data_IF_758212465422
#
_entry.id   IF_758212465422
#
_cell.length_a   1.000
_cell.length_b   1.000
_cell.length_c   1.000
_cell.angle_alpha   90.00
_cell.angle_beta   90.00
_cell.angle_gamma   90.00
#
_symmetry.space_group_name_H-M   'P 1'
#
loop_
_entity.id
_entity.type
_entity.pdbx_description
1 polymer ?
#
# COMPACT_ATOMS: atom_id res chain seq x y z
N UNK A 1 2.68 -20.29 10.09
CA UNK A 1 3.58 -20.81 8.50
C UNK A 1 4.46 -21.88 8.78
N UNK A 2 4.30 -22.78 7.93
CA UNK A 2 5.72 -23.81 8.03
C UNK A 2 6.13 -23.85 6.26
N UNK A 3 7.41 -23.48 6.83
CA UNK A 3 8.67 -23.74 6.07
C UNK A 3 9.31 -24.99 5.08
N UNK A 4 8.94 -25.02 4.23
CA UNK A 4 9.93 -26.24 3.23
C UNK A 4 10.91 -25.93 2.51
N UNK A 5 11.87 -26.98 2.28
CA UNK A 5 12.79 -26.76 1.25
C UNK A 5 12.44 -27.69 0.09
N UNK A 6 12.80 -27.42 -1.60
CA UNK A 6 12.20 -28.09 -2.45
C UNK A 6 12.14 -29.06 -2.00
N UNK A 7 13.34 -29.83 -1.75
CA UNK A 7 13.25 -31.53 -1.71
C UNK A 7 12.50 -32.01 -0.71
N UNK A 8 12.19 -31.45 0.59
CA UNK A 8 10.99 -31.34 1.35
C UNK A 8 9.06 -31.52 0.64
N UNK A 9 9.74 -30.61 0.26
CA UNK A 9 7.57 -30.15 -0.80
C UNK A 9 8.12 -31.24 -1.75
N UNK A 10 8.46 -31.80 -2.73
CA UNK A 10 8.33 -32.49 -3.71
C UNK A 10 7.98 -33.71 -2.94
N UNK A 11 8.32 -34.29 -2.00
CA UNK A 11 8.15 -35.49 -1.40
C UNK A 11 7.11 -35.77 -0.66
N UNK A 12 6.44 -34.52 -0.09
CA UNK A 12 5.27 -34.17 0.58
C UNK A 12 3.40 -33.21 -0.22
N UNK A 13 4.59 -33.00 -1.04
CA UNK A 13 3.55 -31.96 -1.75
C UNK A 13 2.22 -32.23 -1.83
N UNK A 14 1.33 -33.56 -2.23
CA UNK A 14 -0.18 -33.70 -1.91
C UNK A 14 -0.51 -33.05 -0.33
N UNK A 15 0.59 -33.80 0.62
CA UNK A 15 -0.09 -33.61 1.94
C UNK A 15 -0.03 -32.28 1.95
N UNK A 16 1.06 -30.89 1.87
CA UNK A 16 1.06 -30.15 2.12
C UNK A 16 0.09 -29.35 1.03
N UNK A 17 -0.41 -29.75 0.37
CA UNK A 17 -1.92 -28.57 -0.56
C UNK A 17 -2.94 -28.90 0.03
N UNK A 18 -3.28 -30.31 0.80
CA UNK A 18 -4.17 -30.74 1.35
C UNK A 18 -4.16 -29.81 2.34
N UNK A 19 -3.34 -29.87 3.16
CA UNK A 19 -2.95 -28.91 4.48
C UNK A 19 -3.20 -27.52 4.24
N UNK A 20 -3.18 -27.08 3.36
CA UNK A 20 -3.38 -25.82 2.30
C UNK A 20 -5.02 -25.09 2.66
N UNK A 21 -5.26 -26.05 1.85
CA UNK A 21 -7.01 -26.25 1.80
C UNK A 21 -7.42 -27.03 3.11
N UNK A 22 -7.06 -27.32 3.92
CA UNK A 22 -7.86 -27.64 5.22
C UNK A 22 -7.71 -26.68 6.59
N UNK A 23 -7.05 -26.23 6.40
CA UNK A 23 -6.46 -24.96 7.57
C UNK A 23 -6.21 -24.12 7.09
N UNK A 24 -6.29 -23.46 5.61
CA UNK A 24 -6.60 -22.07 5.55
C UNK A 24 -5.01 -21.10 5.33
N UNK A 25 -4.11 -22.35 6.06
CA UNK A 25 -2.58 -21.72 6.38
C UNK A 25 -1.71 -21.31 5.20
N UNK A 26 -1.11 -20.29 5.15
CA UNK A 26 -0.05 -20.21 4.13
C UNK A 26 1.10 -20.64 4.63
N UNK A 27 1.74 -21.70 3.00
CA UNK A 27 2.77 -22.49 3.33
C UNK A 27 3.57 -21.43 2.94
N UNK A 28 5.10 -21.38 3.35
CA UNK A 28 5.91 -20.93 3.00
C UNK A 28 7.01 -21.83 2.50
N UNK A 29 7.52 -21.83 0.65
CA UNK A 29 8.84 -22.76 0.65
C UNK A 29 9.97 -21.67 0.28
N UNK A 30 11.08 -21.92 1.20
CA UNK A 30 12.17 -21.55 0.82
C UNK A 30 13.12 -22.03 -0.33
N UNK A 31 13.08 -21.21 -1.33
CA UNK A 31 14.19 -22.18 -2.52
C UNK A 31 15.10 -21.16 -2.19
N UNK A 32 16.49 -21.87 -0.90
CA UNK A 32 17.38 -21.54 -0.99
C UNK A 32 18.20 -22.34 -2.43
N UNK A 33 18.36 -21.59 -3.43
CA UNK A 33 19.44 -21.57 -4.43
C UNK A 33 20.59 -21.66 -4.09
N UNK A 34 21.75 -22.43 -4.36
CA UNK A 34 23.00 -22.17 -4.31
C UNK A 34 23.81 -21.14 -4.64
N UNK A 35 23.40 -19.81 -5.18
CA UNK A 35 24.10 -18.50 -5.96
C UNK A 35 23.27 -17.78 -6.02
N UNK A 36 22.58 -17.48 -5.09
CA UNK A 36 21.56 -16.47 -5.40
C UNK A 36 22.13 -15.54 -3.81
N UNK A 37 22.42 -14.27 -3.76
CA UNK A 37 22.37 -13.52 -2.67
C UNK A 37 20.71 -12.96 -2.12
N UNK A 38 19.85 -12.89 -2.74
CA UNK A 38 18.54 -13.12 -2.25
C UNK A 38 18.01 -14.31 -2.00
N UNK A 39 17.32 -14.70 -0.89
CA UNK A 39 16.19 -16.03 -0.63
C UNK A 39 15.00 -15.78 -1.84
N UNK A 40 14.99 -16.33 -2.47
CA UNK A 40 13.86 -16.93 -3.24
C UNK A 40 13.00 -17.58 -2.45
N UNK A 41 11.67 -16.86 -1.71
CA UNK A 41 10.62 -17.96 -1.44
C UNK A 41 9.25 -18.20 -2.26
N UNK A 42 8.68 -18.88 -2.37
CA UNK A 42 7.27 -18.81 -3.11
C UNK A 42 6.26 -19.15 -1.85
N UNK A 43 5.37 -18.59 -1.92
CA UNK A 43 4.13 -18.74 -0.86
C UNK A 43 2.85 -19.61 -1.36
N UNK A 44 2.72 -20.95 -1.06
CA UNK A 44 1.80 -21.36 -1.72
C UNK A 44 0.38 -21.38 -0.43
N UNK A 45 -0.87 -20.77 -1.05
CA UNK A 45 -1.90 -20.54 -0.69
C UNK A 45 -3.03 -21.02 -1.15
N UNK A 46 -4.40 -21.02 -0.86
CA UNK A 46 -5.56 -21.39 -1.38
C UNK A 46 -5.78 -20.70 -3.21
N UNK A 47 -6.53 -21.14 -3.99
CA UNK A 47 -7.01 -20.25 -4.88
C UNK A 47 -8.12 -19.28 -4.60
N UNK A 48 -9.04 -19.46 -3.69
CA UNK A 48 -9.68 -18.35 -3.53
C UNK A 48 -9.48 -17.43 -3.06
N UNK A 49 -8.57 -17.81 -1.68
CA UNK A 49 -7.67 -16.60 -1.27
C UNK A 49 -6.98 -15.95 -1.81
N UNK A 50 -6.41 -16.12 -3.35
CA UNK A 50 -5.52 -15.42 -4.09
C UNK A 50 -6.61 -14.70 -4.75
N UNK A 51 -7.43 -15.03 -5.42
CA UNK A 51 -8.70 -14.08 -6.20
C UNK A 51 -8.90 -13.28 -5.22
N UNK A 52 -9.22 -13.91 -3.84
CA UNK A 52 -9.41 -12.24 -2.94
C UNK A 52 -8.84 -11.26 -2.83
N UNK A 53 -7.48 -11.93 -2.57
CA UNK A 53 -6.11 -10.86 -2.68
C UNK A 53 -5.89 -10.10 -3.68
N UNK A 54 -6.36 -10.95 -5.36
CA UNK A 54 -5.79 -10.28 -6.01
C UNK A 54 -7.34 -9.19 -6.84
N UNK A 55 -8.35 -9.20 -5.65
CA UNK A 55 -9.35 -8.24 -6.39
C UNK A 55 -9.36 -7.28 -5.51
N UNK A 56 -8.70 -7.57 -3.83
CA UNK A 56 -8.31 -6.55 -3.33
C UNK A 56 -7.35 -5.31 -3.46
N UNK A 57 -6.16 -6.32 -3.88
CA UNK A 57 -5.19 -5.24 -4.82
C UNK A 57 -5.21 -4.30 -5.91
N UNK A 58 -6.43 -4.78 -6.17
CA UNK A 58 -6.79 -4.10 -7.65
C UNK A 58 -7.18 -2.51 -7.06
N UNK A 59 -8.11 -2.39 -5.71
CA UNK A 59 -8.68 -1.68 -5.48
C UNK A 59 -8.13 -0.73 -5.11
N UNK A 60 -6.76 -1.40 -4.27
CA UNK A 60 -5.85 -0.53 -3.69
C UNK A 60 -4.50 -0.33 -4.29
N UNK A 61 -4.96 -0.24 -5.73
CA UNK A 61 -3.61 0.52 -6.95
C UNK A 61 -4.81 1.82 -7.60
N UNK A 62 -6.00 1.86 -7.19
CA UNK A 62 -6.30 3.27 -7.82
C UNK A 62 -5.28 4.40 -6.47
N UNK A 63 -4.26 4.76 -7.21
CA UNK A 63 -3.58 6.18 -7.21
C UNK A 63 -4.70 7.06 -6.47
N UNK A 64 -4.00 7.80 -5.18
CA UNK A 64 -4.80 8.86 -4.14
C UNK A 64 -5.12 9.93 -5.72
N UNK A 65 -4.18 10.44 -6.42
CA UNK A 65 -4.05 10.98 -7.14
C UNK A 65 -5.01 10.62 -8.55
N UNK A 66 -5.84 9.16 -8.32
CA UNK A 66 -6.42 9.42 -9.57
C UNK A 66 -7.88 9.13 -9.62
N UNK A 67 -7.96 9.29 -8.11
CA UNK A 67 -9.40 10.08 -7.64
C UNK A 67 -9.98 11.09 -8.29
N UNK A 68 -11.70 11.08 -9.03
CA UNK A 68 -11.79 12.10 -9.40
C UNK A 68 -12.16 13.56 -8.24
N UNK A 69 -11.86 13.87 -6.68
CA UNK A 69 -11.19 14.74 -6.14
C UNK A 69 -9.92 15.19 -6.30
N UNK A 70 -9.16 13.96 -6.18
CA UNK A 70 -7.37 14.79 -6.68
C UNK A 70 -7.78 15.13 -7.75
N UNK A 71 -7.91 15.21 -8.88
CA UNK A 71 -8.06 15.49 -10.34
C UNK A 71 -9.13 17.01 -10.20
N UNK A 72 -10.14 17.13 -9.35
CA UNK A 72 -10.46 17.93 -9.56
C UNK A 72 -9.54 19.41 -8.54
N UNK A 73 -8.65 18.90 -7.24
CA UNK A 73 -7.93 20.00 -6.92
C UNK A 73 -6.56 20.19 -7.43
N UNK A 74 -5.98 19.43 -8.01
CA UNK A 74 -5.08 19.47 -9.28
C UNK A 74 -5.43 20.45 -10.18
N UNK A 75 -6.70 20.18 -10.40
CA UNK A 75 -7.07 21.75 -11.38
C UNK A 75 -7.44 22.54 -11.28
N UNK A 76 -7.87 22.51 -9.70
CA UNK A 76 -8.24 24.03 -9.68
C UNK A 76 -6.36 24.58 -9.11
N UNK A 77 -5.88 23.61 -8.11
CA UNK A 77 -4.49 24.39 -8.25
C UNK A 77 -3.49 24.87 -9.85
N UNK A 78 -3.86 24.11 -10.66
CA UNK A 78 -3.07 24.91 -11.79
C UNK A 78 -3.53 25.90 -11.98
N UNK A 79 -5.05 25.75 -11.88
CA UNK A 79 -5.97 27.13 -12.68
C UNK A 79 -6.17 28.20 -12.16
N UNK A 80 -5.30 28.37 -10.73
CA UNK A 80 -4.86 29.54 -10.00
C UNK A 80 -6.00 29.81 -9.12
N UNK A 81 -6.63 28.55 -8.72
CA UNK A 81 -8.20 29.16 -8.12
C UNK A 81 -7.17 28.52 -6.34
N UNK A 82 -6.14 28.11 -5.90
CA UNK A 82 -6.10 27.77 -5.06
C UNK A 82 -5.00 28.88 -4.75
N UNK A 83 -4.58 29.65 -3.53
CA UNK A 83 -3.69 30.19 -3.00
C UNK A 83 -2.57 29.61 -3.13
N UNK A 84 -1.42 30.25 -3.57
CA UNK A 84 0.21 29.42 -3.20
C UNK A 84 0.42 30.16 -1.82
N UNK A 85 1.46 29.23 -0.88
CA UNK A 85 2.33 29.05 0.10
C UNK A 85 3.51 29.96 -0.65
N UNK A 86 3.71 31.18 -1.01
CA UNK A 86 4.74 31.81 -1.53
C UNK A 86 5.39 31.27 -2.18
N UNK A 87 6.96 30.83 -2.07
CA UNK A 87 7.65 29.97 -2.81
C UNK A 87 7.79 28.77 -2.28
N UNK A 88 7.08 28.12 -1.37
CA UNK A 88 7.30 27.17 -0.27
C UNK A 88 8.23 26.63 0.17
N UNK A 89 8.81 27.48 0.81
CA UNK A 89 9.58 27.99 2.02
C UNK A 89 8.90 27.42 3.32
N UNK A 90 9.65 26.54 4.48
CA UNK A 90 9.46 26.60 5.56
C UNK A 90 8.79 28.11 6.24
N UNK A 91 9.41 29.01 6.28
CA UNK A 91 9.02 30.26 6.25
C UNK A 91 7.80 30.50 6.04
N UNK A 92 7.48 30.43 4.34
CA UNK A 92 6.40 31.07 4.11
C UNK A 92 5.19 30.34 4.67
N UNK A 93 5.18 28.96 5.12
CA UNK A 93 4.48 27.94 5.25
C UNK A 93 3.98 28.52 7.08
N UNK A 94 5.14 28.37 7.45
CA UNK A 94 5.11 29.54 9.34
C UNK A 94 4.35 30.98 9.02
N UNK A 95 4.34 31.53 8.45
CA UNK A 95 3.73 33.05 7.75
C UNK A 95 2.72 32.22 7.61
N UNK A 96 2.23 31.45 6.62
CA UNK A 96 1.40 31.02 6.32
C UNK A 96 -0.10 30.77 8.01
N UNK A 97 0.56 29.93 8.25
CA UNK A 97 -0.14 29.25 9.66
C UNK A 97 -0.30 30.12 10.85
N UNK A 98 0.32 30.84 10.69
CA UNK A 98 -0.19 32.53 11.90
C UNK A 98 -1.20 33.03 11.04
N UNK A 99 -1.42 33.37 9.67
CA UNK A 99 -2.30 33.73 9.49
C UNK A 99 -3.62 33.24 9.49
N UNK A 100 -3.73 32.22 9.48
CA UNK A 100 -5.14 31.41 9.64
C UNK A 100 -5.30 31.25 10.98
N UNK A 101 -4.39 31.20 12.20
CA UNK A 101 -5.04 31.42 13.29
C UNK A 101 -5.35 32.70 13.44
N UNK A 102 -4.72 33.87 13.20
CA UNK A 102 -5.31 35.27 13.52
C UNK A 102 -7.01 35.88 12.64
N UNK A 103 -6.92 35.11 11.57
CA UNK A 103 -8.61 35.06 10.77
C UNK A 103 -9.46 34.13 11.51
N UNK A 104 -9.06 32.85 11.94
CA UNK A 104 -9.83 32.20 12.99
C UNK A 104 -10.34 33.31 14.47
N UNK A 105 -8.58 33.57 15.01
CA UNK A 105 -9.30 34.18 15.85
C UNK A 105 -10.42 35.60 15.75
N UNK A 106 -10.44 36.44 14.83
CA UNK A 106 -10.83 37.36 14.67
C UNK A 106 -12.51 37.08 14.37
N UNK A 107 -12.60 35.92 13.66
CA UNK A 107 -13.91 35.51 13.35
C UNK A 107 -14.54 34.80 14.79
N UNK A 108 -13.61 34.38 15.84
CA UNK A 108 -14.39 34.16 16.77
C UNK A 108 -15.33 35.60 17.88
N UNK A 109 -14.59 36.63 17.13
CA UNK A 109 -14.47 37.89 18.19
C UNK A 109 -15.70 38.28 17.75
N UNK A 110 -16.61 37.92 16.33
CA UNK A 110 -17.85 38.03 15.67
C UNK A 110 -18.84 37.52 16.26
#
# INVERSE_FOLDING_TARGET
MAIYTPSSLRKNLFKVLKDVLDSDDEVEVAVQEKNQPTRKSVVIIDKEKLDKLKRDSRSASKSFYDTPEAKAALREAVNGQVKTIGNGSLEDFDKWISKLDDEAKKNRKV
#
